data_IF_406921530070
#
_entry.id   IF_406921530070
#
_cell.length_a   1.000
_cell.length_b   1.000
_cell.length_c   1.000
_cell.angle_alpha   90.00
_cell.angle_beta   90.00
_cell.angle_gamma   90.00
#
_symmetry.space_group_name_H-M   'P 1'
#
loop_
_entity.id
_entity.type
_entity.pdbx_description
1 polymer ?
#
# COMPACT_ATOMS: atom_id res chain seq x y z
N UNK A 1 -13.18 -20.15 20.93
CA UNK A 1 -13.28 -19.32 22.19
C UNK A 1 -12.68 -17.75 21.55
N UNK A 2 -13.49 -16.72 21.27
CA UNK A 2 -12.89 -15.45 20.79
C UNK A 2 -12.32 -14.89 22.01
N UNK A 3 -10.85 -14.53 21.34
CA UNK A 3 -9.65 -14.18 22.06
C UNK A 3 -10.11 -12.75 22.10
N UNK A 4 -10.29 -11.34 23.04
CA UNK A 4 -10.58 -10.25 23.41
C UNK A 4 -8.88 -9.94 22.99
N UNK A 5 -8.41 -9.04 22.26
CA UNK A 5 -7.34 -8.20 22.37
C UNK A 5 -7.69 -6.27 22.48
N UNK A 6 -6.77 -5.79 23.18
CA UNK A 6 -7.07 -4.72 23.56
C UNK A 6 -6.49 -4.04 23.31
N UNK A 7 -6.46 -3.29 22.95
CA UNK A 7 -5.34 -1.55 21.99
C UNK A 7 -5.57 -0.39 22.41
N UNK A 8 -4.83 0.59 22.52
CA UNK A 8 -5.16 1.95 22.87
C UNK A 8 -5.71 2.57 21.82
N UNK A 9 -5.34 2.44 20.44
CA UNK A 9 -5.54 2.99 19.20
C UNK A 9 -5.32 1.57 18.37
N UNK A 10 -6.96 1.70 17.52
CA UNK A 10 -6.58 0.51 16.52
C UNK A 10 -7.54 1.53 15.17
N UNK A 11 -6.31 1.32 14.56
CA UNK A 11 -6.39 2.16 12.77
C UNK A 11 -6.78 0.89 11.49
N UNK A 12 -8.06 1.80 11.26
CA UNK A 12 -8.69 0.68 10.16
C UNK A 12 -8.43 1.26 8.70
N UNK A 13 -7.52 0.52 7.70
CA UNK A 13 -7.40 1.03 6.67
C UNK A 13 -5.46 1.28 7.25
N UNK A 14 -5.19 1.11 5.98
CA UNK A 14 -3.38 1.03 5.73
C UNK A 14 -3.08 2.24 4.57
N UNK A 15 -3.95 2.79 4.25
CA UNK A 15 -4.03 4.10 3.66
C UNK A 15 -3.27 5.44 3.86
N UNK A 16 -2.43 6.13 3.76
CA UNK A 16 -1.26 6.78 3.60
C UNK A 16 -2.32 7.69 5.29
N UNK A 17 -3.44 7.97 5.46
CA UNK A 17 -3.90 8.27 6.38
C UNK A 17 -3.22 7.80 7.60
N UNK A 18 -3.95 6.54 7.46
CA UNK A 18 -4.23 5.31 8.52
C UNK A 18 -2.64 5.00 8.90
N UNK A 19 -1.71 4.73 7.91
CA UNK A 19 -0.16 4.67 8.28
C UNK A 19 0.31 5.57 9.17
N UNK A 20 -0.17 7.05 9.02
CA UNK A 20 0.71 7.91 9.69
C UNK A 20 -0.03 8.05 11.16
N UNK A 21 -1.13 8.03 11.08
CA UNK A 21 -1.81 8.15 12.27
C UNK A 21 -1.57 6.96 13.13
N UNK A 22 -1.21 5.54 12.76
CA UNK A 22 -0.69 4.36 13.63
C UNK A 22 0.66 5.04 13.80
N UNK A 23 1.68 5.68 12.82
CA UNK A 23 2.95 5.69 13.56
C UNK A 23 2.69 6.82 14.15
N UNK A 24 2.03 7.72 14.55
CA UNK A 24 2.23 9.01 15.55
C UNK A 24 1.58 8.33 16.64
N UNK A 25 0.67 7.78 16.58
CA UNK A 25 0.08 6.41 17.86
C UNK A 25 1.40 5.77 18.50
N UNK A 26 1.86 5.38 18.29
CA UNK A 26 2.73 4.20 18.78
C UNK A 26 3.80 5.21 18.90
N UNK A 27 4.30 6.31 18.17
CA UNK A 27 5.40 7.24 18.77
C UNK A 27 5.04 7.65 19.73
N UNK A 28 3.91 7.94 20.36
CA UNK A 28 3.26 8.51 21.44
C UNK A 28 3.16 7.18 22.72
N UNK A 29 3.77 6.70 22.09
CA UNK A 29 3.70 5.38 23.77
C UNK A 29 2.39 4.22 23.76
N UNK A 30 1.35 4.77 22.77
CA UNK A 30 0.59 3.68 22.48
C UNK A 30 0.66 2.85 21.98
N UNK A 31 -0.17 1.41 22.08
CA UNK A 31 -0.24 -0.01 21.91
C UNK A 31 -1.09 -0.12 20.39
N UNK A 32 -1.25 -0.18 19.27
CA UNK A 32 -1.57 -0.35 18.22
C UNK A 32 -1.81 -1.13 17.30
N UNK A 33 -3.20 -1.35 17.04
CA UNK A 33 -3.30 -2.47 15.42
C UNK A 33 -3.17 -1.34 14.42
N UNK A 34 -3.11 -1.86 13.31
CA UNK A 34 -3.65 -1.28 11.93
C UNK A 34 -3.78 -2.79 11.53
N UNK A 35 -5.15 -2.20 10.97
CA UNK A 35 -6.03 -3.39 10.18
C UNK A 35 -6.39 -3.22 9.00
N UNK A 36 -5.79 -4.36 8.13
CA UNK A 36 -6.17 -3.88 6.47
C UNK A 36 -6.67 -4.88 5.89
N UNK A 37 -7.76 -4.93 5.04
CA UNK A 37 -8.36 -6.15 4.13
C UNK A 37 -7.71 -6.78 3.06
N UNK A 38 -6.89 -5.75 2.23
CA UNK A 38 -6.04 -5.72 1.26
C UNK A 38 -4.85 -6.79 1.73
N UNK A 39 -4.20 -7.17 0.82
CA UNK A 39 -3.29 -7.64 1.33
C UNK A 39 -2.02 -6.94 1.31
N UNK A 40 -2.19 -6.20 0.56
CA UNK A 40 -0.94 -5.17 0.28
C UNK A 40 -1.23 -3.72 1.31
N UNK A 41 -0.08 -3.19 1.26
CA UNK A 41 -0.38 -2.35 2.24
C UNK A 41 -0.14 -0.65 1.31
N UNK A 42 -0.91 0.35 1.92
CA UNK A 42 -0.97 2.02 1.28
C UNK A 42 -2.25 2.27 0.32
N UNK A 43 -3.36 1.14 0.60
CA UNK A 43 -4.92 1.50 0.32
C UNK A 43 -4.55 2.15 -0.92
N UNK A 44 -5.95 2.81 -1.34
CA UNK A 44 -6.17 3.56 -2.98
C UNK A 44 -5.08 4.14 -3.25
N UNK A 45 -4.20 5.35 -2.30
CA UNK A 45 -3.52 6.12 -3.11
C UNK A 45 -2.24 5.68 -3.39
N UNK A 46 -1.61 4.07 -3.00
CA UNK A 46 -0.56 3.09 -3.47
C UNK A 46 -1.27 2.28 -4.62
N UNK A 47 -1.97 1.82 -4.37
CA UNK A 47 -2.48 0.86 -5.54
C UNK A 47 -3.46 1.45 -6.81
N UNK A 48 -4.12 2.25 -6.35
CA UNK A 48 -5.07 2.40 -7.40
C UNK A 48 -5.68 4.05 -8.10
N UNK A 49 -4.51 4.83 -7.44
CA UNK A 49 -4.33 6.19 -7.04
C UNK A 49 -3.20 6.80 -7.78
N UNK A 50 -2.52 7.58 -6.65
CA UNK A 50 -1.99 8.55 -7.15
C UNK A 50 -0.55 8.50 -7.24
N UNK A 51 -0.17 7.33 -6.89
CA UNK A 51 1.68 6.32 -7.54
C UNK A 51 1.10 5.78 -8.83
N UNK A 52 0.45 5.16 -8.85
CA UNK A 52 -0.03 4.63 -10.20
C UNK A 52 -0.22 5.47 -11.08
N UNK A 53 -1.04 6.51 -11.07
CA UNK A 53 -1.51 7.54 -12.36
C UNK A 53 0.42 8.35 -12.28
N UNK A 54 1.02 8.89 -11.24
CA UNK A 54 1.95 9.73 -11.33
C UNK A 54 2.82 8.85 -12.24
N UNK A 55 3.25 7.79 -11.77
CA UNK A 55 4.22 6.65 -12.43
C UNK A 55 4.19 6.14 -13.87
N UNK A 56 2.85 6.19 -14.16
CA UNK A 56 2.45 5.81 -15.67
C UNK A 56 2.48 7.18 -16.73
N UNK A 57 2.42 8.18 -16.05
CA UNK A 57 2.65 9.67 -16.68
C UNK A 57 4.09 9.97 -17.08
N UNK A 58 4.78 9.35 -16.10
CA UNK A 58 5.94 9.83 -16.22
C UNK A 58 6.53 8.64 -16.95
N UNK A 59 6.51 7.61 -17.21
CA UNK A 59 6.59 6.65 -17.97
C UNK A 59 6.33 6.83 -19.23
N UNK A 60 5.25 7.16 -19.86
CA UNK A 60 5.17 7.93 -21.35
C UNK A 60 5.84 9.10 -21.71
N UNK A 61 6.00 10.08 -20.52
CA UNK A 61 6.63 11.12 -20.83
C UNK A 61 8.25 10.40 -21.21
N UNK A 62 8.85 9.42 -20.91
CA UNK A 62 10.30 8.73 -21.28
C UNK A 62 10.06 8.25 -22.38
N UNK A 63 9.21 7.14 -22.25
CA UNK A 63 9.09 6.60 -23.46
C UNK A 63 8.61 7.42 -24.57
N UNK A 64 8.23 8.48 -24.80
CA UNK A 64 7.96 9.26 -25.78
C UNK A 64 9.52 10.01 -26.29
N UNK A 65 10.04 10.50 -25.32
CA UNK A 65 11.66 10.81 -25.45
C UNK A 65 12.63 10.22 -26.14
N UNK A 66 12.15 8.45 -25.61
CA UNK A 66 12.95 7.57 -26.56
C UNK A 66 12.83 7.29 -27.47
N UNK A 67 11.19 7.34 -28.14
CA UNK A 67 11.41 7.52 -29.51
C UNK A 67 11.67 8.48 -30.35
N UNK A 68 11.33 9.64 -29.92
CA UNK A 68 12.48 10.79 -30.26
C UNK A 68 13.62 10.87 -30.74
N UNK A 69 14.32 10.20 -29.51
CA UNK A 69 15.91 9.88 -30.01
C UNK A 69 16.13 9.31 -30.66
N UNK A 70 15.18 7.93 -30.60
CA UNK A 70 15.45 6.60 -31.49
C UNK A 70 15.49 7.39 -33.10
N UNK A 71 14.26 8.41 -33.38
CA UNK A 71 14.15 8.70 -34.81
C UNK A 71 15.65 9.07 -35.30
N UNK A 72 16.25 10.28 -34.44
CA UNK A 72 17.42 10.91 -34.69
C UNK A 72 18.70 9.83 -35.20
N UNK A 73 18.80 8.82 -34.64
CA UNK A 73 19.61 7.47 -35.00
C UNK A 73 19.68 6.63 -36.02
N UNK A 74 18.06 7.08 -36.71
CA UNK A 74 17.04 5.58 -37.56
C UNK A 74 17.36 4.68 -36.93
N UNK A 75 16.69 4.37 -35.78
CA UNK A 75 16.12 3.48 -35.13
C UNK A 75 14.98 3.57 -34.55
N UNK A 76 14.12 2.78 -34.82
CA UNK A 76 12.48 2.68 -34.36
C UNK A 76 12.80 0.97 -32.94
N UNK A 77 11.87 1.87 -32.13
CA UNK A 77 11.90 1.24 -30.50
C UNK A 77 10.80 0.23 -31.00
N UNK A 78 10.97 -1.12 -30.84
CA UNK A 78 9.69 -1.97 -30.94
C UNK A 78 9.10 -2.29 -29.48
N UNK A 79 7.47 -2.08 -30.51
CA UNK A 79 6.29 -1.51 -29.75
C UNK A 79 6.33 -2.88 -27.80
N UNK A 80 7.03 -3.61 -27.91
CA UNK A 80 6.88 -4.90 -26.75
C UNK A 80 8.06 -4.34 -25.61
N UNK A 81 9.06 -3.78 -26.02
CA UNK A 81 9.87 -2.68 -25.26
C UNK A 81 9.57 -1.55 -24.62
N UNK A 82 8.21 -1.01 -25.59
CA UNK A 82 7.45 -0.16 -24.86
C UNK A 82 6.69 -0.20 -23.30
N UNK A 83 5.67 -1.22 -23.75
CA UNK A 83 5.30 -1.90 -23.24
C UNK A 83 5.53 -2.65 -21.79
N UNK A 84 6.69 -3.06 -22.31
CA UNK A 84 7.55 -3.76 -20.36
C UNK A 84 8.07 -2.42 -19.96
N UNK A 85 8.18 -1.37 -20.77
CA UNK A 85 9.29 -0.43 -19.93
C UNK A 85 7.45 0.19 -18.88
N UNK A 86 7.15 0.57 -19.17
CA UNK A 86 5.62 1.21 -18.76
C UNK A 86 4.82 0.23 -17.40
N UNK A 87 4.85 -0.85 -17.73
CA UNK A 87 3.95 -2.02 -16.49
C UNK A 87 5.30 -2.23 -15.96
N UNK A 88 6.40 -2.57 -15.79
CA UNK A 88 7.52 -3.42 -15.07
C UNK A 88 8.01 -2.21 -13.88
N UNK A 89 7.82 -0.89 -14.69
CA UNK A 89 8.53 -0.03 -13.94
C UNK A 89 7.24 0.54 -12.75
N UNK A 90 6.01 0.32 -13.60
CA UNK A 90 5.23 0.66 -12.68
C UNK A 90 5.10 -0.48 -11.44
N UNK A 91 4.75 -1.79 -11.82
CA UNK A 91 4.93 -3.23 -10.73
C UNK A 91 6.35 -2.71 -9.50
N UNK A 92 7.61 -2.45 -10.04
CA UNK A 92 8.63 -2.26 -9.32
C UNK A 92 8.02 -1.00 -8.35
N UNK A 93 7.53 0.24 -8.70
CA UNK A 93 7.30 1.19 -7.93
C UNK A 93 6.15 0.50 -7.03
N UNK A 94 5.28 0.39 -7.08
CA UNK A 94 4.06 -0.47 -6.34
C UNK A 94 5.00 -1.50 -5.19
N UNK A 95 5.73 -2.26 -5.52
CA UNK A 95 6.29 -3.15 -4.52
C UNK A 95 6.88 -2.77 -3.40
N UNK A 96 8.19 -1.64 -3.97
CA UNK A 96 8.78 -0.86 -3.15
C UNK A 96 8.12 0.20 -2.17
N UNK A 97 6.79 0.52 -2.69
CA UNK A 97 6.06 1.07 -1.43
C UNK A 97 5.36 0.85 -0.50
N UNK A 98 5.07 -0.75 -0.99
CA UNK A 98 4.03 -1.50 -0.37
C UNK A 98 5.35 -2.18 0.66
N UNK A 99 6.88 -2.34 0.36
CA UNK A 99 7.37 -2.95 1.14
C UNK A 99 8.07 -1.43 2.34
N UNK A 100 8.24 -0.58 1.75
CA UNK A 100 8.32 0.32 2.74
C UNK A 100 7.70 0.72 3.93
N UNK A 101 6.11 1.02 3.47
CA UNK A 101 5.07 0.84 4.49
C UNK A 101 4.89 -0.33 5.79
N UNK A 102 5.20 -1.41 5.10
CA UNK A 102 5.20 -2.60 6.36
C UNK A 102 6.42 -2.29 7.15
N UNK A 103 7.82 -2.48 6.42
CA UNK A 103 8.97 -1.76 6.91
C UNK A 103 8.82 -0.90 8.38
N UNK A 104 7.76 0.36 7.87
CA UNK A 104 7.46 1.34 8.90
C UNK A 104 6.55 1.24 9.96
N UNK A 105 5.90 0.09 9.53
CA UNK A 105 4.68 -0.36 10.63
C UNK A 105 5.59 -1.39 11.76
N UNK A 106 6.41 -2.17 11.26
CA UNK A 106 7.54 -3.16 12.56
C UNK A 106 7.98 -2.43 12.72
N UNK A 107 8.60 -1.38 12.29
CA UNK A 107 9.64 -0.77 12.93
C UNK A 107 9.37 0.16 13.92
N UNK A 108 7.92 0.51 14.27
CA UNK A 108 7.13 0.77 15.32
C UNK A 108 6.47 -0.10 15.95
N UNK A 109 6.56 -0.62 15.97
CA UNK A 109 6.32 -1.73 17.20
C UNK A 109 4.57 -2.41 16.67
N UNK A 110 4.18 -1.50 15.60
CA UNK A 110 2.63 -1.77 15.51
C UNK A 110 2.17 -3.12 15.14
N UNK A 111 0.64 -3.55 15.85
CA UNK A 111 0.48 -4.83 15.27
C UNK A 111 -0.16 -4.71 13.84
N UNK A 112 -0.18 -5.94 12.94
CA UNK A 112 -0.75 -5.79 12.06
C UNK A 112 -1.33 -6.93 11.69
N UNK A 113 -2.39 -6.61 11.31
CA UNK A 113 -3.44 -8.09 11.57
C UNK A 113 -4.27 -7.51 10.00
N UNK A 114 -4.34 -8.79 8.99
CA UNK A 114 -4.84 -8.97 8.07
C UNK A 114 -6.43 -9.44 7.92
N UNK A 115 -7.52 -8.38 7.93
CA UNK A 115 -8.33 -8.93 8.02
C UNK A 115 -9.95 -7.59 8.05
N UNK A 116 -11.17 -7.84 8.01
CA UNK A 116 -12.41 -7.09 7.88
C UNK A 116 -12.91 -6.98 9.63
N UNK A 117 -13.10 -5.51 9.71
CA UNK A 117 -13.60 -5.13 10.67
C UNK A 117 -15.04 -5.11 11.01
N UNK A 118 -16.11 -5.06 11.61
CA UNK A 118 -17.20 -3.96 11.82
C UNK A 118 -17.87 -3.89 12.84
N UNK A 119 -17.95 -2.40 13.37
CA UNK A 119 -17.93 -1.96 14.91
C UNK A 119 -19.77 -3.20 15.32
N UNK A 120 -19.24 -3.07 16.58
CA UNK A 120 -19.86 -4.14 17.66
C UNK A 120 -20.84 -3.01 18.00
N UNK A 121 -20.17 -1.71 18.75
CA UNK A 121 -20.40 -0.94 19.12
C UNK A 121 -19.14 0.27 18.98
N UNK A 122 -19.19 1.03 20.06
CA UNK A 122 -18.31 2.70 19.64
C UNK A 122 -16.75 2.30 20.51
N UNK A 123 -16.29 1.24 20.95
CA UNK A 123 -15.36 0.91 21.35
C UNK A 123 -15.15 -0.78 21.30
N UNK A 124 -15.95 -1.93 20.40
CA UNK A 124 -15.58 -3.01 20.24
C UNK A 124 -15.68 -3.20 19.08
N UNK A 125 -14.70 -3.55 18.22
CA UNK A 125 -14.20 -4.27 16.73
C UNK A 125 -14.85 -5.88 16.40
N UNK A 126 -15.58 -5.92 15.98
CA UNK A 126 -15.68 -7.84 15.60
C UNK A 126 -14.41 -7.72 14.38
N UNK A 127 -13.17 -8.61 14.46
CA UNK A 127 -12.31 -8.89 13.41
C UNK A 127 -12.75 -9.84 12.56
N UNK A 128 -12.69 -10.29 11.38
CA UNK A 128 -12.77 -11.38 10.42
C UNK A 128 -11.57 -11.39 10.13
N UNK A 129 -10.59 -12.64 10.38
CA UNK A 129 -9.37 -12.59 9.92
C UNK A 129 -9.61 -13.13 8.05
N UNK A 130 -8.60 -13.00 7.54
CA UNK A 130 -8.67 -14.34 6.15
C UNK A 130 -9.18 -15.41 5.82
N UNK A 131 -8.70 -16.19 6.91
CA UNK A 131 -8.91 -17.59 7.72
C UNK A 131 -10.61 -17.70 7.65
N UNK A 132 -11.12 -16.91 7.80
CA UNK A 132 -12.29 -17.23 8.54
C UNK A 132 -12.98 -17.10 10.15
N UNK A 133 -11.96 -17.10 10.44
CA UNK A 133 -12.05 -16.88 12.10
C UNK A 133 -12.48 -15.36 12.73
N UNK A 134 -13.54 -15.25 13.03
CA UNK A 134 -13.74 -14.46 13.88
C UNK A 134 -12.76 -14.29 15.23
N UNK A 135 -12.31 -12.94 15.45
CA UNK A 135 -11.64 -12.51 17.17
C UNK A 135 -12.65 -10.78 17.54
#
# INVERSE_FOLDING_TARGET
MSTIQEFDVVVIGSGPAGQKSAIQSAKAGQRVAIIERDNLFGGACVHRGTIPSKTLRENALRVKHMRQNAALVDFELGEDTEMATLINRLEDVLKEHDKYMREQITRNEIERIHGRVSFIDNKALLLTKVSGETI
#
